data_IF_366280022638
#
_entry.id   IF_366280022638
#
_cell.length_a   1.000
_cell.length_b   1.000
_cell.length_c   1.000
_cell.angle_alpha   90.00
_cell.angle_beta   90.00
_cell.angle_gamma   90.00
#
_symmetry.space_group_name_H-M   'P 1'
#
loop_
_entity.id
_entity.type
_entity.pdbx_description
1 polymer ?
#
# COMPACT_ATOMS: atom_id res chain seq x y z
N UNK A 1 10.70 -7.85 4.77
CA UNK A 1 10.92 -8.02 3.31
C UNK A 1 9.65 -6.74 2.86
N UNK A 2 10.00 -6.25 1.49
CA UNK A 2 9.50 -5.22 0.88
C UNK A 2 9.04 -6.23 0.07
N UNK A 3 7.66 -5.73 -0.01
CA UNK A 3 6.59 -6.18 -1.03
C UNK A 3 6.98 -6.03 -2.24
N UNK A 4 6.74 -7.30 -3.01
CA UNK A 4 7.16 -7.45 -4.38
C UNK A 4 6.25 -6.78 -5.25
N UNK A 5 6.14 -6.25 -6.70
CA UNK A 5 5.69 -6.32 -7.65
C UNK A 5 4.24 -7.00 -7.82
N UNK A 6 4.72 -8.05 -7.63
CA UNK A 6 4.36 -9.37 -8.24
C UNK A 6 3.46 -10.03 -7.19
N UNK A 7 3.75 -9.29 -5.61
CA UNK A 7 2.98 -9.79 -4.76
C UNK A 7 2.11 -8.41 -4.21
N UNK A 8 2.27 -7.38 -4.64
CA UNK A 8 1.05 -6.01 -4.79
C UNK A 8 0.12 -6.52 -6.07
N UNK A 9 0.14 -6.86 -7.02
CA UNK A 9 -0.98 -7.24 -7.70
C UNK A 9 -1.56 -8.54 -7.32
N UNK A 10 -1.21 -9.30 -6.29
CA UNK A 10 -1.95 -10.25 -5.77
C UNK A 10 -2.67 -9.83 -4.60
N UNK A 11 -2.60 -8.64 -4.45
CA UNK A 11 -3.47 -8.25 -3.00
C UNK A 11 -4.95 -7.84 -3.77
N UNK A 12 -5.91 -8.56 -3.13
CA UNK A 12 -7.23 -8.61 -3.36
C UNK A 12 -8.01 -6.82 -2.87
N UNK A 13 -9.18 -6.43 -3.18
CA UNK A 13 -10.02 -5.19 -2.22
C UNK A 13 -10.09 -6.04 -0.84
N UNK A 14 -10.04 -4.93 0.39
CA UNK A 14 -10.18 -5.26 1.46
C UNK A 14 -9.04 -6.21 2.66
N UNK A 15 -7.72 -6.25 1.86
CA UNK A 15 -7.47 -6.76 2.41
C UNK A 15 -5.96 -5.91 3.59
N UNK A 16 -5.79 -5.96 4.63
CA UNK A 16 -4.94 -4.90 5.61
C UNK A 16 -3.18 -5.67 5.38
N UNK A 17 -2.85 -4.05 4.96
CA UNK A 17 -1.11 -4.33 4.93
C UNK A 17 -0.88 -2.78 5.84
N UNK A 18 0.56 -3.63 6.58
CA UNK A 18 1.11 -2.78 7.78
C UNK A 18 2.27 -2.21 7.25
N UNK A 19 2.47 -0.54 7.76
CA UNK A 19 3.52 -0.38 7.01
C UNK A 19 4.80 -0.33 8.05
N UNK A 20 5.90 -0.52 7.73
CA UNK A 20 6.97 -0.82 8.45
C UNK A 20 7.70 -0.01 9.41
N UNK A 21 7.73 1.62 8.67
CA UNK A 21 8.50 2.80 9.45
C UNK A 21 7.38 3.35 10.23
N UNK A 22 5.62 3.77 9.59
CA UNK A 22 5.03 4.64 10.16
C UNK A 22 4.63 3.56 11.27
N UNK A 23 4.09 4.80 12.09
CA UNK A 23 3.40 3.66 13.82
C UNK A 23 2.17 4.85 13.47
N UNK A 24 0.88 3.95 14.07
CA UNK A 24 -0.13 5.41 14.50
C UNK A 24 -0.02 5.74 15.60
N UNK A 25 -0.68 6.71 16.07
CA UNK A 25 -0.58 7.49 17.53
C UNK A 25 -0.80 6.28 18.84
N UNK A 26 -1.09 5.45 18.84
CA UNK A 26 -1.17 4.17 19.80
C UNK A 26 0.07 3.55 19.87
N UNK A 27 0.86 3.57 18.78
CA UNK A 27 2.49 2.53 18.54
C UNK A 27 2.53 1.93 17.83
N UNK A 28 1.12 1.28 17.71
CA UNK A 28 1.38 0.10 16.84
C UNK A 28 1.37 0.39 15.04
N UNK A 29 1.56 -0.45 14.83
CA UNK A 29 1.78 -0.29 12.58
C UNK A 29 0.65 0.32 12.04
N UNK A 30 1.21 1.33 10.97
CA UNK A 30 0.32 2.14 10.13
C UNK A 30 -0.76 0.82 9.88
N UNK A 31 -1.98 0.50 9.71
CA UNK A 31 -2.36 -0.34 9.03
C UNK A 31 -3.48 0.28 7.78
N UNK A 32 -3.27 -0.18 6.89
CA UNK A 32 -3.73 0.60 5.36
C UNK A 32 -4.57 -1.01 5.14
N UNK A 33 -6.15 -0.53 4.58
CA UNK A 33 -6.83 -1.30 3.87
C UNK A 33 -6.58 -0.87 2.40
N UNK A 34 -6.56 -2.24 1.61
CA UNK A 34 -6.79 -2.08 -0.12
C UNK A 34 -8.08 -1.69 -0.64
N UNK A 35 -8.50 -0.18 -0.50
CA UNK A 35 -9.91 0.14 -1.31
C UNK A 35 -10.54 -0.23 -2.50
N UNK A 36 -9.72 -0.78 -3.20
CA UNK A 36 -10.08 -0.39 -4.81
C UNK A 36 -9.01 -1.37 -5.55
N UNK A 37 -9.06 -1.46 -7.09
CA UNK A 37 -8.56 -2.47 -8.09
C UNK A 37 -7.52 -1.86 -8.39
N UNK A 38 -6.21 -2.78 -8.31
CA UNK A 38 -4.73 -2.22 -7.97
C UNK A 38 -5.05 -1.71 -9.75
N UNK A 39 -4.38 -0.36 -9.92
CA UNK A 39 -3.71 0.05 -11.27
C UNK A 39 -2.49 -0.71 -11.69
N UNK A 40 -2.63 -1.11 -13.12
CA UNK A 40 -1.19 -1.42 -13.58
C UNK A 40 -1.43 -0.77 -15.21
N UNK A 41 0.01 -0.34 -15.30
CA UNK A 41 0.17 0.39 -16.80
C UNK A 41 0.35 -0.59 -18.02
N UNK A 42 0.19 -0.62 -19.41
CA UNK A 42 0.79 -1.70 -19.87
C UNK A 42 2.14 -1.06 -20.54
N UNK A 43 2.54 -0.21 -20.64
CA UNK A 43 3.40 0.52 -21.21
C UNK A 43 4.79 0.92 -19.90
N UNK A 44 3.85 1.22 -18.87
CA UNK A 44 4.67 1.22 -17.60
C UNK A 44 4.80 -0.03 -16.91
N UNK A 45 5.11 -1.33 -16.74
CA UNK A 45 4.78 -2.61 -16.24
C UNK A 45 5.54 -2.25 -14.51
N UNK A 46 6.29 -1.50 -14.57
CA UNK A 46 6.85 -1.14 -13.45
C UNK A 46 6.35 -0.33 -12.62
N UNK A 47 5.25 0.49 -13.07
CA UNK A 47 4.10 1.73 -12.16
C UNK A 47 2.77 0.73 -11.80
N UNK A 48 3.03 0.71 -10.85
CA UNK A 48 1.91 -0.14 -9.86
C UNK A 48 0.92 1.10 -9.13
N UNK A 49 -0.09 1.26 -9.00
CA UNK A 49 -0.65 2.35 -8.46
C UNK A 49 -2.53 1.64 -7.38
N UNK A 50 -2.09 1.39 -6.16
CA UNK A 50 -2.87 0.56 -4.90
C UNK A 50 -3.54 1.69 -4.47
N UNK A 51 -4.97 1.51 -4.54
CA UNK A 51 -5.66 2.64 -3.21
C UNK A 51 -5.80 1.98 -2.16
N UNK A 52 -5.87 2.95 -1.27
CA UNK A 52 -5.55 2.38 0.44
C UNK A 52 -6.58 3.21 1.16
N UNK A 53 -6.95 2.86 1.98
CA UNK A 53 -8.10 3.67 2.69
C UNK A 53 -7.10 3.36 4.28
N UNK A 54 -7.37 4.63 4.64
CA UNK A 54 -6.78 4.46 6.38
C UNK A 54 -7.52 5.00 7.34
N UNK A 55 -8.09 4.79 8.44
CA UNK A 55 -8.95 5.24 9.04
C UNK A 55 -10.38 5.52 8.63
N UNK A 56 -10.79 6.23 9.10
CA UNK A 56 -12.41 6.75 8.22
C UNK A 56 -12.47 7.52 7.19
N UNK A 57 -11.05 8.85 7.10
CA UNK A 57 -11.00 9.88 6.44
C UNK A 57 -9.82 10.04 5.86
N UNK A 58 -8.82 9.08 5.76
CA UNK A 58 -7.53 8.45 5.17
C UNK A 58 -7.73 8.31 3.82
N UNK A 59 -7.15 8.73 2.54
CA UNK A 59 -7.20 7.60 1.51
C UNK A 59 -5.77 8.00 0.45
N UNK A 60 -5.23 7.10 0.40
CA UNK A 60 -4.47 7.14 -0.60
C UNK A 60 -4.12 6.33 -1.42
N UNK A 61 -2.55 6.17 -2.28
CA UNK A 61 -2.15 5.28 -2.85
C UNK A 61 -0.71 5.04 -2.95
N UNK A 62 -0.75 3.62 -2.82
CA UNK A 62 0.82 2.79 -2.94
C UNK A 62 1.50 3.05 -3.74
N UNK A 63 2.31 3.14 -3.99
CA UNK A 63 2.64 3.39 -5.56
C UNK A 63 4.88 2.93 -5.91
N UNK A 64 5.19 2.62 -6.81
CA UNK A 64 6.67 2.01 -6.81
C UNK A 64 7.58 3.34 -7.21
N UNK A 65 6.87 4.59 -6.79
CA UNK A 65 7.96 5.85 -7.91
C UNK A 65 7.68 7.11 -7.11
N UNK A 66 9.00 7.46 -6.42
CA UNK A 66 8.42 8.27 -5.81
C UNK A 66 7.75 9.80 -6.34
N UNK A 67 6.65 9.74 -6.41
CA UNK A 67 5.80 11.08 -7.07
C UNK A 67 6.07 11.92 -5.95
N UNK A 68 6.11 13.02 -6.11
CA UNK A 68 6.45 14.37 -5.19
C UNK A 68 5.23 14.89 -4.38
N UNK A 69 3.55 14.22 -4.39
CA UNK A 69 3.10 14.58 -4.01
C UNK A 69 2.25 13.48 -3.45
N UNK A 70 1.41 13.87 -2.16
CA UNK A 70 0.59 13.01 -1.57
C UNK A 70 1.31 11.99 -0.51
N UNK A 71 0.39 11.65 0.70
CA UNK A 71 0.94 10.18 0.76
C UNK A 71 1.46 8.89 0.27
N UNK A 72 2.66 9.01 -0.19
CA UNK A 72 3.30 8.58 -0.93
C UNK A 72 3.30 7.13 -0.61
N UNK A 73 3.26 5.82 0.30
CA UNK A 73 3.65 5.33 0.98
C UNK A 73 4.43 4.55 0.03
N UNK A 74 6.15 3.82 -0.21
CA UNK A 74 6.74 2.87 -1.05
C UNK A 74 6.02 1.72 -1.14
N UNK A 75 5.77 1.00 -1.85
CA UNK A 75 5.71 -0.23 -1.56
C UNK A 75 7.07 -1.30 -1.04
N UNK A 76 8.01 -0.75 -1.27
CA UNK A 76 9.19 -1.58 -0.53
C UNK A 76 8.92 -1.26 1.49
N UNK A 77 8.10 -0.38 1.81
CA UNK A 77 7.40 -0.01 3.18
C UNK A 77 6.24 -1.19 3.57
N UNK A 78 5.91 -1.61 2.69
CA UNK A 78 4.48 -2.39 3.23
C UNK A 78 4.72 -3.72 3.04
N UNK A 79 4.81 -4.24 4.32
CA UNK A 79 4.57 -5.57 5.12
C UNK A 79 2.80 -6.14 5.09
N UNK A 80 2.74 -7.30 4.42
CA UNK A 80 1.18 -7.84 4.58
C UNK A 80 1.64 -9.05 5.34
N UNK A 81 0.81 -8.57 6.89
CA UNK A 81 0.21 -9.75 7.72
C UNK A 81 -0.58 -10.68 7.35
N UNK A 82 -0.52 -11.74 7.60
CA UNK A 82 -1.42 -12.93 7.14
C UNK A 82 -2.06 -12.77 8.81
N UNK A 83 -2.92 -12.03 9.13
CA UNK A 83 -3.89 -12.80 10.32
C UNK A 83 -4.17 -14.02 10.61
N UNK A 84 -3.55 -14.73 11.33
CA UNK A 84 -3.76 -16.17 11.66
C UNK A 84 -5.15 -15.92 12.89
#
# INVERSE_FOLDING_TARGET
MPISLKRAKELAVGTIVHHDTLKNADGTALRLKINGEIKTWKTMPDRIKIPFKHGLYDFGYITNKTDEGALNVDIADVHVRRDD
#
